data_IF_805012355095
#
_entry.id   IF_805012355095
#
_cell.length_a   1.000
_cell.length_b   1.000
_cell.length_c   1.000
_cell.angle_alpha   90.00
_cell.angle_beta   90.00
_cell.angle_gamma   90.00
#
_symmetry.space_group_name_H-M   'P 1'
#
loop_
_entity.id
_entity.type
_entity.pdbx_description
1 polymer ?
#
# COMPACT_ATOMS: atom_id res chain seq x y z
N UNK A 1 27.30 -27.39 20.17
CA UNK A 1 26.98 -25.41 20.61
C UNK A 1 26.21 -24.97 19.73
N UNK A 2 25.13 -25.01 19.58
CA UNK A 2 24.03 -24.16 18.64
C UNK A 2 23.64 -23.56 19.52
N UNK A 3 23.16 -21.60 19.54
CA UNK A 3 22.66 -21.11 20.30
C UNK A 3 21.48 -21.23 19.64
N UNK A 4 20.05 -20.93 20.72
CA UNK A 4 18.94 -21.00 20.48
C UNK A 4 18.39 -20.15 19.59
N UNK A 5 17.60 -20.10 18.74
CA UNK A 5 17.18 -18.70 18.08
C UNK A 5 16.63 -17.58 18.83
N UNK A 6 16.72 -16.63 18.46
CA UNK A 6 16.68 -15.41 19.00
C UNK A 6 14.50 -15.00 19.38
N UNK A 7 13.76 -15.76 18.99
CA UNK A 7 12.52 -16.25 19.10
C UNK A 7 12.00 -16.39 20.65
N UNK A 8 12.94 -16.59 21.69
CA UNK A 8 12.02 -16.69 23.05
C UNK A 8 12.55 -14.86 23.40
N UNK A 9 13.07 -14.63 23.26
CA UNK A 9 13.38 -13.24 24.11
C UNK A 9 11.89 -12.15 24.28
N UNK A 10 11.12 -11.75 23.05
CA UNK A 10 10.09 -10.74 22.96
C UNK A 10 8.61 -11.83 23.08
N UNK A 11 8.62 -12.76 23.75
CA UNK A 11 7.51 -13.17 24.18
C UNK A 11 5.91 -12.99 23.47
N UNK A 12 6.29 -12.92 22.03
CA UNK A 12 5.30 -13.29 21.12
C UNK A 12 4.94 -14.10 20.74
N UNK A 13 3.53 -14.65 20.49
CA UNK A 13 2.67 -15.93 20.27
C UNK A 13 3.03 -16.13 19.15
N UNK A 14 2.79 -17.50 19.00
CA UNK A 14 3.24 -17.64 17.10
C UNK A 14 2.45 -17.90 16.58
N UNK A 15 1.13 -17.02 16.48
CA UNK A 15 -0.23 -17.05 15.71
C UNK A 15 -0.52 -15.57 14.50
N UNK A 16 0.36 -14.63 15.42
CA UNK A 16 0.70 -13.20 14.64
C UNK A 16 1.87 -13.50 14.04
N UNK A 17 2.77 -14.13 13.22
CA UNK A 17 3.59 -14.40 12.39
C UNK A 17 3.49 -14.59 10.77
N UNK A 18 2.11 -13.96 10.17
CA UNK A 18 2.54 -14.24 8.86
C UNK A 18 1.59 -13.11 8.07
N UNK A 19 1.03 -12.32 8.68
CA UNK A 19 0.67 -10.92 7.68
C UNK A 19 1.54 -9.67 7.84
N UNK A 20 2.28 -9.28 8.88
CA UNK A 20 2.79 -8.27 8.97
C UNK A 20 4.33 -8.20 8.97
N UNK A 21 4.47 -9.64 8.68
CA UNK A 21 5.90 -9.67 8.19
C UNK A 21 6.24 -9.84 6.34
N UNK A 22 4.87 -9.81 5.69
CA UNK A 22 4.66 -9.97 4.50
C UNK A 22 4.72 -8.26 3.69
N UNK A 23 4.00 -7.79 4.31
CA UNK A 23 3.80 -5.82 4.11
C UNK A 23 5.59 -5.43 4.38
N UNK A 24 6.28 -5.66 4.74
CA UNK A 24 7.53 -5.74 5.18
C UNK A 24 8.64 -5.65 3.53
N UNK A 25 8.11 -6.96 2.62
CA UNK A 25 9.14 -7.28 1.72
C UNK A 25 9.13 -6.55 0.51
N UNK A 26 8.17 -4.95 0.14
CA UNK A 26 7.93 -4.58 -0.86
C UNK A 26 8.83 -3.15 0.30
N UNK A 27 9.81 -3.04 -0.60
CA UNK A 27 10.56 -1.57 -0.43
C UNK A 27 10.03 -0.04 -1.20
N UNK A 28 8.84 -0.49 -1.03
CA UNK A 28 8.12 0.86 -1.54
C UNK A 28 6.72 0.51 -0.71
N UNK A 29 6.06 1.81 -0.63
CA UNK A 29 5.00 1.86 0.60
C UNK A 29 3.53 2.64 -0.56
N UNK A 30 2.47 1.45 -0.37
CA UNK A 30 0.93 2.06 -1.01
C UNK A 30 0.80 3.58 -0.55
N UNK A 31 0.55 3.79 0.89
CA UNK A 31 0.51 5.31 1.78
C UNK A 31 2.03 5.68 2.00
N UNK A 32 2.34 6.79 0.98
CA UNK A 32 3.63 7.88 1.30
C UNK A 32 3.99 8.39 2.71
N UNK A 33 2.56 8.43 3.83
CA UNK A 33 3.10 8.59 4.86
C UNK A 33 3.56 7.67 5.89
N UNK A 34 3.69 6.60 5.36
CA UNK A 34 4.21 4.96 5.83
C UNK A 34 6.06 5.12 5.52
N UNK A 35 6.55 5.85 4.75
CA UNK A 35 7.62 5.88 4.15
C UNK A 35 8.62 6.23 5.73
N UNK A 36 10.17 5.81 5.61
CA UNK A 36 10.63 6.19 7.13
C UNK A 36 11.42 7.21 6.96
N UNK A 37 11.61 7.79 5.58
CA UNK A 37 11.54 9.46 5.36
C UNK A 37 10.88 10.09 4.58
N UNK A 38 10.64 10.97 4.72
CA UNK A 38 9.24 11.89 4.28
C UNK A 38 10.36 13.14 3.41
N UNK A 39 10.85 12.90 2.44
CA UNK A 39 12.11 13.68 1.33
C UNK A 39 11.18 14.01 -0.06
N UNK A 40 11.86 14.54 -0.94
CA UNK A 40 11.79 14.60 -2.78
C UNK A 40 12.19 13.47 -2.92
N UNK A 41 13.05 13.14 -2.85
CA UNK A 41 14.27 11.56 -2.99
C UNK A 41 13.54 10.27 -2.48
N UNK A 42 12.85 9.95 -1.57
CA UNK A 42 12.31 9.02 -1.31
C UNK A 42 10.90 8.78 -1.98
N UNK A 43 10.18 10.30 -1.78
CA UNK A 43 8.89 10.00 -2.40
C UNK A 43 9.27 9.45 -4.39
N UNK A 44 9.55 10.40 -4.80
CA UNK A 44 10.37 9.95 -5.94
C UNK A 44 10.37 8.26 -6.60
N UNK A 45 11.17 8.12 -5.66
CA UNK A 45 12.19 6.37 -5.83
C UNK A 45 10.96 5.55 -5.46
N UNK A 46 9.83 5.99 -4.56
CA UNK A 46 8.39 5.34 -4.28
C UNK A 46 7.62 5.06 -5.38
N UNK A 47 7.58 6.22 -5.58
CA UNK A 47 6.68 6.22 -6.73
C UNK A 47 7.26 5.65 -8.44
N UNK A 48 8.56 5.74 -8.20
CA UNK A 48 9.01 5.08 -9.72
C UNK A 48 9.81 3.10 -9.57
N UNK A 49 9.63 2.72 -8.15
CA UNK A 49 9.50 1.62 -7.76
C UNK A 49 8.14 0.92 -8.15
N UNK A 50 6.83 1.74 -7.45
CA UNK A 50 6.00 1.04 -7.75
C UNK A 50 5.33 1.26 -8.95
N UNK A 51 5.76 2.42 -10.07
CA UNK A 51 5.36 2.07 -11.48
C UNK A 51 5.66 1.25 -12.01
N UNK A 52 7.01 1.10 -11.59
CA UNK A 52 7.71 -0.23 -12.28
C UNK A 52 7.16 -1.93 -11.93
N UNK A 53 6.35 -1.52 -10.98
CA UNK A 53 5.80 -3.10 -10.58
C UNK A 53 4.27 -2.98 -11.56
N UNK A 54 3.99 -1.63 -12.01
CA UNK A 54 2.57 -1.50 -12.72
C UNK A 54 1.67 -0.76 -11.66
N UNK A 55 2.42 -0.75 -10.46
CA UNK A 55 1.18 0.03 -9.83
C UNK A 55 1.28 1.57 -10.04
N UNK A 56 -0.36 2.77 -10.49
CA UNK A 56 -0.18 3.22 -11.52
C UNK A 56 -0.57 4.40 -10.22
N UNK A 57 -1.49 3.67 -8.99
CA UNK A 57 -1.89 4.92 -7.78
C UNK A 57 -0.95 4.76 -6.97
N UNK A 58 -0.38 5.90 -5.98
CA UNK A 58 -0.30 5.95 -4.47
C UNK A 58 -1.01 7.21 -3.87
N UNK A 59 -1.04 6.61 -2.41
CA UNK A 59 -1.67 7.18 -1.25
C UNK A 59 -0.76 8.09 -1.01
N UNK A 60 -0.86 9.65 -0.14
CA UNK A 60 -0.51 10.26 0.62
C UNK A 60 -1.34 10.90 1.60
N UNK A 61 -1.62 9.67 2.67
CA UNK A 61 -3.05 9.98 3.56
C UNK A 61 -4.38 10.36 2.61
N UNK A 62 -4.80 11.31 2.62
CA UNK A 62 -6.19 11.55 1.94
C UNK A 62 -5.79 12.16 0.75
N UNK A 63 -4.48 12.24 0.40
CA UNK A 63 -4.05 12.62 -0.98
C UNK A 63 -3.87 11.32 -2.06
N UNK A 64 -4.31 11.13 -3.40
CA UNK A 64 -3.83 10.04 -4.14
C UNK A 64 -3.33 10.58 -5.57
N UNK A 65 -1.66 10.19 -5.84
CA UNK A 65 -1.08 10.54 -6.78
C UNK A 65 -0.98 9.07 -7.72
N UNK A 66 -1.41 9.87 -9.17
CA UNK A 66 -0.98 9.20 -10.25
C UNK A 66 -0.47 9.21 -11.15
N UNK A 67 0.56 8.24 -11.72
CA UNK A 67 1.60 8.43 -12.73
C UNK A 67 0.76 7.73 -14.35
N UNK A 68 1.17 8.13 -15.31
CA UNK A 68 -0.07 7.60 -16.11
C UNK A 68 0.75 6.37 -17.07
N UNK A 69 0.60 5.24 -17.33
CA UNK A 69 1.31 3.81 -17.58
C UNK A 69 1.46 4.18 -19.18
N UNK A 70 0.07 5.31 -20.12
CA UNK A 70 0.36 5.20 -21.20
C UNK A 70 -0.10 4.05 -22.22
N UNK A 71 -1.13 3.34 -21.50
CA UNK A 71 -1.64 1.85 -21.82
C UNK A 71 -3.08 2.18 -20.99
N UNK A 72 -3.64 1.12 -21.50
CA UNK A 72 -5.00 0.35 -21.25
C UNK A 72 -4.49 -0.19 -19.84
N UNK A 73 -5.47 -0.07 -18.88
CA UNK A 73 -5.47 -0.80 -17.33
C UNK A 73 -6.59 -1.63 -17.55
N UNK A 74 -6.90 -2.40 -16.85
CA UNK A 74 -8.01 -3.51 -16.34
C UNK A 74 -8.46 -3.24 -14.80
N UNK A 75 -8.43 -1.91 -14.58
CA UNK A 75 -8.69 -1.44 -13.50
C UNK A 75 -10.29 -0.62 -12.70
N UNK A 76 -10.70 -0.44 -14.09
CA UNK A 76 -11.48 -0.07 -14.27
C UNK A 76 -12.85 -1.00 -14.19
N UNK A 77 -13.34 -2.02 -13.55
CA UNK A 77 -14.71 -3.16 -13.36
C UNK A 77 -15.60 -2.57 -12.46
N UNK A 78 -16.74 -2.88 -12.94
CA UNK A 78 -18.00 -2.50 -12.03
C UNK A 78 -17.67 -2.95 -10.65
N UNK A 79 -17.27 -4.43 -10.66
CA UNK A 79 -17.18 -4.58 -8.82
C UNK A 79 -16.08 -3.91 -8.39
N UNK A 80 -15.27 -3.78 -9.16
CA UNK A 80 -14.21 -2.56 -8.47
C UNK A 80 -14.87 -1.41 -7.70
N UNK A 81 -15.59 -0.76 -8.43
CA UNK A 81 -16.65 0.71 -7.78
C UNK A 81 -16.88 0.37 -6.83
N UNK A 82 -17.98 -0.86 -6.71
CA UNK A 82 -18.73 -1.34 -6.14
C UNK A 82 -18.10 -1.86 -4.73
N UNK A 83 -16.87 -2.49 -4.73
CA UNK A 83 -16.06 -2.64 -3.73
C UNK A 83 -15.74 -1.55 -3.07
N UNK A 84 -15.32 -0.39 -3.70
CA UNK A 84 -14.72 0.98 -2.70
C UNK A 84 -16.16 1.86 -2.46
N UNK A 85 -17.12 1.62 -2.83
CA UNK A 85 -18.20 2.08 -2.52
C UNK A 85 -19.01 2.02 -1.36
N UNK A 86 -18.68 0.30 -1.20
CA UNK A 86 -19.45 -0.30 0.08
C UNK A 86 -18.07 0.13 1.49
N UNK A 87 -17.03 0.35 1.08
CA UNK A 87 -16.08 0.24 2.04
C UNK A 87 -16.18 1.46 2.87
N UNK A 88 -16.25 1.33 4.49
CA UNK A 88 -16.24 2.23 5.61
C UNK A 88 -15.19 3.38 5.37
N UNK A 89 -13.75 3.11 4.92
CA UNK A 89 -12.98 3.72 4.46
C UNK A 89 -12.35 3.49 4.00
N UNK A 90 -12.47 3.66 2.46
CA UNK A 90 -11.44 3.27 1.53
C UNK A 90 -10.05 3.44 1.71
N UNK A 91 -9.97 4.54 1.83
CA UNK A 91 -8.42 4.98 2.00
C UNK A 91 -7.58 4.04 3.22
N UNK A 92 -8.23 3.30 4.25
CA UNK A 92 -7.62 2.58 5.26
C UNK A 92 -7.39 1.00 4.96
N UNK A 93 -8.60 0.52 3.86
CA UNK A 93 -8.93 -1.03 3.74
C UNK A 93 -8.70 -1.21 2.10
N UNK A 94 -8.74 -0.11 1.26
CA UNK A 94 -8.42 -0.51 -0.04
C UNK A 94 -7.31 -0.15 -0.32
N UNK A 95 -6.45 -0.56 -1.75
CA UNK A 95 -5.45 -0.02 -2.39
C UNK A 95 -5.69 1.67 -2.79
N UNK A 96 -4.71 1.74 -3.02
CA UNK A 96 -4.64 3.42 -3.63
C UNK A 96 -5.50 3.02 -5.01
N UNK A 97 -6.57 4.14 -5.29
CA UNK A 97 -7.10 4.43 -5.99
C UNK A 97 -7.75 5.55 -6.28
N UNK A 98 -8.34 5.84 -7.23
CA UNK A 98 -9.17 7.15 -7.67
C UNK A 98 -10.72 7.30 -7.19
N UNK A 99 -11.07 5.74 -6.90
CA UNK A 99 -12.54 5.55 -6.43
C UNK A 99 -12.15 5.60 -5.17
N UNK A 100 -11.06 5.88 -4.68
CA UNK A 100 -11.57 5.76 -2.64
C UNK A 100 -11.42 7.60 -2.50
N UNK A 101 -10.88 8.18 -3.67
CA UNK A 101 -10.97 9.66 -3.50
C UNK A 101 -12.46 10.36 -3.98
N UNK A 102 -12.98 9.70 -4.89
CA UNK A 102 -14.08 10.01 -5.45
C UNK A 102 -15.40 9.57 -4.54
N UNK A 103 -14.99 8.47 -3.07
CA UNK A 103 -16.11 7.75 -2.54
C UNK A 103 -16.05 8.97 -0.93
N UNK A 104 -14.81 9.21 -0.65
CA UNK A 104 -14.37 10.39 0.32
C UNK A 104 -15.38 11.79 -0.07
N UNK A 105 -15.74 12.19 -1.29
CA UNK A 105 -16.06 13.20 -1.85
C UNK A 105 -17.42 13.21 -2.07
N UNK A 106 -18.29 12.44 -1.61
CA UNK A 106 -19.97 12.14 -1.80
C UNK A 106 -20.54 12.41 -0.37
#
# INVERSE_FOLDING_TARGET
RGAPPLSILFGVPPLQLTSWSLSQMSDHVADMVNLTTLDETSMVDNLHARFKEGQTYTTCGRIVVSVNPFRWLNLYSDELIERYHSAEDPFATEAPHVYGISHAAL
#
